data_IF_225871778744
#
_entry.id   IF_225871778744
#
_cell.length_a   1.000
_cell.length_b   1.000
_cell.length_c   1.000
_cell.angle_alpha   90.00
_cell.angle_beta   90.00
_cell.angle_gamma   90.00
#
_symmetry.space_group_name_H-M   'P 1'
#
loop_
_entity.id
_entity.type
_entity.pdbx_description
1 polymer ?
#
# COMPACT_ATOMS: atom_id res chain seq x y z
N UNK A 1 -31.16 29.19 23.79
CA UNK A 1 -30.21 27.94 24.96
C UNK A 1 -29.81 26.48 23.91
N UNK A 2 -28.77 26.46 23.49
CA UNK A 2 -28.50 25.59 22.75
C UNK A 2 -27.48 24.42 23.35
N UNK A 3 -28.42 23.05 23.32
CA UNK A 3 -27.54 21.74 23.90
C UNK A 3 -27.30 20.95 22.58
N UNK A 4 -26.43 20.43 22.37
CA UNK A 4 -25.98 19.46 21.15
C UNK A 4 -25.54 18.41 22.12
N UNK A 5 -26.49 16.65 21.38
CA UNK A 5 -26.76 16.16 21.57
C UNK A 5 -24.68 14.99 21.65
N UNK A 6 -24.73 15.07 23.30
CA UNK A 6 -23.34 14.49 23.49
C UNK A 6 -23.52 12.99 22.68
N UNK A 7 -22.92 12.30 21.70
CA UNK A 7 -22.90 10.64 21.34
C UNK A 7 -22.21 10.50 22.37
N UNK A 8 -23.32 9.77 23.00
CA UNK A 8 -22.66 8.87 24.03
C UNK A 8 -22.09 7.49 23.72
N UNK A 9 -20.71 6.98 23.09
CA UNK A 9 -20.53 5.69 22.61
C UNK A 9 -21.26 4.25 23.59
N UNK A 10 -22.27 4.15 22.74
CA UNK A 10 -22.76 2.65 23.91
C UNK A 10 -21.89 1.34 23.78
N UNK A 11 -21.47 1.03 24.59
CA UNK A 11 -20.55 0.02 25.01
C UNK A 11 -21.07 -1.54 25.17
N UNK A 12 -21.91 -1.38 24.39
CA UNK A 12 -22.96 -3.01 24.33
C UNK A 12 -22.01 -4.28 24.81
N UNK A 13 -21.93 -4.43 25.88
CA UNK A 13 -21.02 -5.71 26.13
C UNK A 13 -22.68 -6.44 26.02
N UNK A 14 -22.17 -7.43 25.01
CA UNK A 14 -23.16 -8.03 24.16
C UNK A 14 -22.32 -9.55 24.92
N UNK A 15 -23.05 -9.99 26.03
CA UNK A 15 -22.84 -11.38 26.76
C UNK A 15 -23.45 -12.26 25.66
N UNK A 16 -22.40 -12.90 24.77
CA UNK A 16 -22.61 -14.03 23.89
C UNK A 16 -22.67 -15.36 24.33
N UNK A 17 -24.02 -15.72 24.40
CA UNK A 17 -24.60 -17.52 24.97
C UNK A 17 -23.71 -18.68 24.33
N UNK A 18 -23.27 -19.44 24.70
CA UNK A 18 -21.98 -20.55 24.93
C UNK A 18 -22.56 -21.41 23.53
N UNK A 19 -22.75 -21.39 22.72
CA UNK A 19 -22.68 -22.65 21.62
C UNK A 19 -21.56 -23.30 21.42
N UNK A 20 -21.06 -24.23 22.63
CA UNK A 20 -19.86 -25.11 22.59
C UNK A 20 -20.38 -26.50 21.49
N UNK A 21 -18.85 -26.51 21.18
CA UNK A 21 -18.83 -27.87 20.27
C UNK A 21 -19.13 -29.13 21.06
N UNK A 22 -20.65 -30.17 20.88
CA UNK A 22 -20.56 -31.39 21.76
C UNK A 22 -20.05 -32.48 20.59
N UNK A 23 -19.85 -32.58 19.74
CA UNK A 23 -19.59 -33.96 18.66
C UNK A 23 -18.72 -33.59 17.83
N UNK A 24 -17.93 -34.57 17.68
CA UNK A 24 -16.94 -34.69 16.35
C UNK A 24 -16.70 -34.49 14.98
N UNK A 25 -18.89 -34.45 14.77
CA UNK A 25 -19.07 -34.25 13.31
C UNK A 25 -19.25 -32.91 12.81
N UNK A 26 -19.11 -31.51 14.39
CA UNK A 26 -19.71 -30.77 14.27
C UNK A 26 -18.40 -29.82 13.95
N UNK A 27 -17.37 -30.39 12.60
CA UNK A 27 -16.28 -29.36 12.20
C UNK A 27 -16.04 -28.20 11.99
N UNK A 28 -17.41 -28.02 11.48
CA UNK A 28 -17.90 -25.90 10.96
C UNK A 28 -18.15 -25.32 12.08
N UNK A 29 -17.78 -25.75 13.31
CA UNK A 29 -18.15 -24.81 14.51
C UNK A 29 -16.95 -24.79 15.19
N UNK A 30 -16.98 -23.38 15.29
CA UNK A 30 -15.53 -22.26 15.90
C UNK A 30 -15.21 -22.99 17.10
N UNK A 31 -13.64 -23.22 17.32
CA UNK A 31 -13.04 -24.10 18.31
C UNK A 31 -13.30 -23.20 19.62
N UNK A 32 -13.09 -21.84 19.63
CA UNK A 32 -12.83 -21.07 20.58
C UNK A 32 -14.07 -19.97 20.95
N UNK A 33 -14.55 -19.14 22.08
CA UNK A 33 -15.27 -18.77 22.11
C UNK A 33 -14.58 -17.29 21.72
N UNK A 34 -15.46 -16.00 21.28
CA UNK A 34 -15.16 -14.52 21.03
C UNK A 34 -14.69 -14.19 22.15
N UNK A 35 -13.39 -13.74 22.38
CA UNK A 35 -12.50 -13.07 23.45
C UNK A 35 -12.99 -11.95 23.24
N UNK A 36 -12.92 -11.08 24.20
CA UNK A 36 -13.33 -9.86 24.61
C UNK A 36 -12.58 -9.02 23.87
N UNK A 37 -12.92 -8.14 22.77
CA UNK A 37 -11.92 -7.36 22.27
C UNK A 37 -10.49 -6.71 22.33
N UNK A 38 -9.74 -6.55 22.16
CA UNK A 38 -8.50 -5.56 22.69
C UNK A 38 -8.69 -4.47 22.53
N UNK A 39 -7.85 -4.08 23.89
CA UNK A 39 -8.44 -2.58 23.95
C UNK A 39 -7.65 -1.55 23.15
N UNK A 40 -7.24 -1.64 22.18
CA UNK A 40 -5.98 -1.08 20.89
C UNK A 40 -5.82 -1.64 20.03
N UNK A 41 -6.14 -1.33 18.90
CA UNK A 41 -5.14 -1.29 17.41
C UNK A 41 -4.15 -1.50 17.43
N UNK A 42 -3.49 -1.07 18.17
CA UNK A 42 -1.72 -0.87 18.43
C UNK A 42 -1.46 -2.55 19.20
N UNK A 43 -2.18 -3.03 20.24
CA UNK A 43 -1.88 -4.08 20.76
C UNK A 43 -2.29 -5.72 19.78
N UNK A 44 -2.59 -5.15 18.78
CA UNK A 44 -3.48 -6.36 17.61
C UNK A 44 -2.05 -6.96 17.06
N UNK A 45 -2.48 -8.67 17.50
CA UNK A 45 -1.03 -9.26 16.61
C UNK A 45 -0.53 -9.07 15.25
N UNK A 46 0.82 -9.39 14.98
CA UNK A 46 1.27 -9.37 13.76
C UNK A 46 0.20 -10.25 12.68
N UNK A 47 0.05 -9.75 11.14
CA UNK A 47 -0.59 -10.62 10.41
C UNK A 47 0.24 -11.90 10.30
N UNK A 48 -0.92 -12.92 10.45
CA UNK A 48 -0.40 -14.25 10.12
C UNK A 48 -0.04 -14.79 8.88
N UNK A 49 0.12 -14.09 7.95
CA UNK A 49 1.01 -14.31 6.61
C UNK A 49 2.37 -14.66 7.02
N UNK A 50 2.94 -13.68 7.96
CA UNK A 50 4.44 -13.52 8.15
C UNK A 50 4.88 -14.93 8.21
N UNK A 51 4.39 -15.56 9.27
CA UNK A 51 4.31 -17.63 9.32
C UNK A 51 3.63 -18.50 8.41
N UNK A 52 2.94 -17.93 7.67
CA UNK A 52 2.40 -18.96 6.91
C UNK A 52 2.70 -19.40 6.05
N UNK A 53 2.81 -20.75 5.71
CA UNK A 53 3.12 -21.75 4.81
C UNK A 53 2.89 -21.69 3.44
N UNK A 54 3.68 -21.84 2.16
CA UNK A 54 2.96 -21.43 0.85
C UNK A 54 1.56 -22.13 0.76
N UNK A 55 1.42 -23.48 0.77
CA UNK A 55 0.00 -23.84 0.84
C UNK A 55 -0.87 -22.70 1.63
N UNK A 56 -0.98 -22.71 2.87
CA UNK A 56 -1.75 -21.74 3.60
C UNK A 56 -2.27 -20.44 2.95
N UNK A 57 -0.65 -19.92 2.53
CA UNK A 57 -1.12 -18.65 1.62
C UNK A 57 -2.25 -18.80 0.35
N UNK A 58 -1.89 -20.01 -0.53
CA UNK A 58 -2.61 -20.22 -1.53
C UNK A 58 -4.19 -20.52 -0.94
N UNK A 59 -4.38 -21.33 -0.38
CA UNK A 59 -5.62 -21.73 0.37
C UNK A 59 -6.50 -20.55 1.63
N UNK A 60 -5.38 -19.43 1.75
CA UNK A 60 -6.42 -18.34 2.27
C UNK A 60 -6.90 -18.84 3.91
N UNK A 61 -5.80 -20.10 4.30
CA UNK A 61 -6.04 -20.38 5.31
C UNK A 61 -5.94 -19.48 6.68
N UNK A 62 -4.99 -18.78 6.40
CA UNK A 62 -4.28 -17.42 7.43
C UNK A 62 -5.75 -16.72 7.85
N UNK A 63 -6.77 -16.76 6.57
CA UNK A 63 -7.56 -15.49 6.96
C UNK A 63 -9.04 -16.31 7.60
N UNK A 64 -9.26 -16.83 7.65
CA UNK A 64 -10.50 -17.84 8.31
C UNK A 64 -10.81 -18.00 9.55
N UNK A 65 -9.82 -17.46 10.98
CA UNK A 65 -9.94 -16.83 11.99
C UNK A 65 -10.24 -15.81 12.12
N UNK A 66 -10.00 -14.66 11.15
CA UNK A 66 -11.06 -13.73 10.70
C UNK A 66 -12.49 -14.01 10.11
N UNK A 67 -12.33 -14.74 9.65
CA UNK A 67 -14.01 -14.72 9.07
C UNK A 67 -14.91 -15.47 10.24
N UNK A 68 -13.92 -16.72 10.98
CA UNK A 68 -15.14 -17.25 11.86
C UNK A 68 -15.27 -16.13 13.10
N UNK A 69 -14.65 -15.01 13.08
CA UNK A 69 -14.72 -14.13 14.09
C UNK A 69 -16.01 -12.67 13.89
N UNK A 70 -15.60 -12.78 12.67
CA UNK A 70 -17.15 -12.16 12.12
C UNK A 70 -18.71 -12.85 11.53
N UNK A 71 -18.68 -14.20 11.68
CA UNK A 71 -19.47 -14.76 12.12
C UNK A 71 -20.05 -14.41 13.34
N UNK A 72 -19.06 -14.68 14.31
CA UNK A 72 -19.53 -14.70 15.92
C UNK A 72 -20.22 -13.30 16.45
N UNK A 73 -19.55 -12.26 15.94
CA UNK A 73 -19.61 -10.88 16.54
C UNK A 73 -19.47 -10.13 15.34
N UNK A 74 -19.63 -9.02 15.28
CA UNK A 74 -18.95 -7.52 14.46
C UNK A 74 -18.29 -7.48 14.73
N UNK A 75 -17.22 -6.97 13.30
CA UNK A 75 -15.75 -7.13 13.67
C UNK A 75 -15.46 -5.73 14.08
N UNK A 76 -14.84 -5.60 15.04
CA UNK A 76 -14.23 -3.94 15.77
C UNK A 76 -13.01 -3.85 15.03
N UNK A 77 -12.87 -2.30 14.21
CA UNK A 77 -11.29 -2.19 14.17
C UNK A 77 -10.25 -2.72 14.50
N UNK A 78 -10.42 -3.27 16.04
CA UNK A 78 -9.56 -3.34 17.17
C UNK A 78 -9.14 -4.90 16.64
N UNK A 79 -9.52 -5.62 16.27
CA UNK A 79 -9.56 -7.24 15.59
C UNK A 79 -8.80 -7.44 14.55
N UNK A 80 -8.77 -6.41 13.41
CA UNK A 80 -7.75 -6.46 11.96
C UNK A 80 -6.45 -6.76 12.82
N UNK A 81 -5.30 -7.34 12.07
CA UNK A 81 -3.76 -7.30 11.96
C UNK A 81 -3.71 -6.34 11.75
N UNK A 82 -2.33 -5.70 12.48
CA UNK A 82 -1.56 -4.67 11.94
C UNK A 82 -0.95 -5.24 10.77
N UNK A 83 -0.98 -3.92 9.60
CA UNK A 83 -0.45 -3.98 8.65
C UNK A 83 1.08 -4.17 8.67
N UNK A 84 1.88 -4.80 8.12
CA UNK A 84 3.40 -5.07 8.11
C UNK A 84 4.24 -3.61 7.76
N UNK A 85 5.46 -3.35 8.51
CA UNK A 85 6.05 -2.44 8.51
C UNK A 85 6.68 -1.75 6.82
N UNK A 86 6.74 -2.99 6.16
CA UNK A 86 6.98 -3.24 4.68
C UNK A 86 6.13 -2.57 4.17
N UNK A 87 4.95 -3.00 3.94
CA UNK A 87 3.87 -2.86 3.25
C UNK A 87 2.68 -1.19 3.68
N UNK A 88 3.82 -0.22 4.93
CA UNK A 88 2.95 0.59 5.66
C UNK A 88 2.89 1.96 4.28
N UNK A 89 2.24 2.65 4.31
CA UNK A 89 1.93 3.99 3.28
C UNK A 89 3.40 4.73 3.33
N UNK A 90 4.12 4.49 4.21
CA UNK A 90 5.09 5.79 4.81
C UNK A 90 6.61 4.92 4.05
N UNK A 91 7.11 3.92 4.44
CA UNK A 91 7.97 3.44 3.33
C UNK A 91 7.79 2.92 1.97
N UNK A 92 6.44 3.22 1.70
CA UNK A 92 5.99 2.79 0.11
C UNK A 92 6.26 4.46 -0.52
N UNK A 93 5.84 4.94 -0.03
CA UNK A 93 5.46 6.45 -0.88
C UNK A 93 6.83 7.29 -0.87
N UNK A 94 8.51 6.55 0.04
CA UNK A 94 9.50 7.35 -0.01
C UNK A 94 9.88 6.77 -1.43
N UNK A 95 9.72 5.35 -1.75
CA UNK A 95 10.31 4.09 -2.27
C UNK A 95 9.73 4.72 -3.82
N UNK A 96 8.22 5.33 -3.94
CA UNK A 96 7.84 5.74 -4.87
C UNK A 96 8.43 6.91 -5.28
N UNK A 97 8.40 8.12 -4.55
CA UNK A 97 9.36 9.81 -4.99
C UNK A 97 10.70 9.01 -4.78
N UNK A 98 11.27 8.42 -4.52
CA UNK A 98 12.49 8.00 -5.15
C UNK A 98 12.46 7.56 -6.71
N UNK A 99 12.01 6.69 -6.71
CA UNK A 99 11.08 6.12 -8.49
C UNK A 99 10.53 7.22 -9.33
N UNK A 100 10.04 8.11 -8.99
CA UNK A 100 9.76 9.20 -9.40
C UNK A 100 10.57 10.25 -9.65
N UNK A 101 11.63 10.55 -8.91
CA UNK A 101 12.99 11.35 -9.08
C UNK A 101 13.66 11.17 -10.23
N UNK A 102 14.18 9.64 -10.12
CA UNK A 102 14.95 8.99 -10.71
C UNK A 102 14.33 8.98 -12.34
N UNK A 103 12.89 9.07 -12.72
CA UNK A 103 12.04 8.75 -13.71
C UNK A 103 12.20 10.71 -14.40
N UNK A 104 12.40 11.65 -13.53
CA UNK A 104 11.56 13.13 -14.03
C UNK A 104 13.29 13.54 -14.80
N UNK A 105 14.23 12.92 -13.75
CA UNK A 105 15.99 13.34 -14.70
C UNK A 105 16.26 13.13 -15.40
N UNK A 106 16.03 12.27 -16.07
CA UNK A 106 15.91 11.15 -17.65
C UNK A 106 15.49 12.25 -18.83
N UNK A 107 14.40 13.01 -18.71
CA UNK A 107 13.99 13.73 -19.65
C UNK A 107 15.45 14.93 -19.82
N UNK A 108 15.22 15.60 -18.45
CA UNK A 108 15.97 17.02 -17.97
C UNK A 108 17.22 16.76 -18.69
N UNK A 109 17.98 15.48 -18.35
CA UNK A 109 19.38 15.24 -18.95
C UNK A 109 19.39 15.16 -20.38
N UNK A 110 18.87 14.50 -21.29
CA UNK A 110 18.40 14.29 -22.98
C UNK A 110 18.01 15.52 -23.67
N UNK A 111 17.18 16.55 -22.62
CA UNK A 111 16.48 17.90 -23.25
C UNK A 111 17.99 18.99 -22.97
N UNK A 112 18.52 18.75 -22.13
CA UNK A 112 19.97 19.68 -21.76
C UNK A 112 20.85 19.14 -22.86
N UNK A 113 21.21 17.80 -23.05
CA UNK A 113 22.04 17.22 -24.20
C UNK A 113 21.57 18.41 -26.00
N UNK A 114 20.30 17.67 -25.91
CA UNK A 114 19.73 18.53 -27.32
C UNK A 114 20.00 20.05 -27.33
N UNK A 115 19.32 20.60 -25.89
CA UNK A 115 19.83 22.38 -26.52
C UNK A 115 20.98 22.59 -26.70
N UNK A 116 21.77 21.78 -25.78
CA UNK A 116 23.91 22.05 -26.33
C UNK A 116 24.22 21.79 -27.47
N UNK A 117 23.37 20.45 -27.87
CA UNK A 117 23.76 20.17 -29.43
C UNK A 117 23.34 21.06 -30.58
N UNK A 118 22.36 21.57 -30.13
CA UNK A 118 21.59 22.68 -31.35
C UNK A 118 22.34 24.07 -30.91
N UNK A 119 22.71 24.09 -29.65
CA UNK A 119 23.39 25.22 -29.77
C UNK A 119 25.09 25.46 -30.48
N UNK A 120 25.51 24.21 -30.47
CA UNK A 120 26.70 24.14 -30.89
C UNK A 120 26.69 24.28 -32.72
N UNK A 121 25.31 23.43 -33.16
CA UNK A 121 25.07 23.71 -34.31
C UNK A 121 25.02 24.56 -35.08
N UNK A 122 24.11 25.35 -34.18
CA UNK A 122 23.53 26.98 -34.73
C UNK A 122 24.82 28.07 -34.47
N UNK A 123 25.82 28.08 -33.23
CA UNK A 123 27.13 28.65 -33.34
C UNK A 123 28.43 28.18 -34.56
N UNK A 124 27.94 27.34 -35.23
CA UNK A 124 28.92 26.58 -35.87
C UNK A 124 28.74 27.36 -37.66
N UNK A 125 26.87 27.48 -37.51
CA UNK A 125 26.44 27.74 -38.76
C UNK A 125 26.97 29.40 -39.28
N UNK A 126 26.63 30.19 -37.37
CA UNK A 126 27.30 31.83 -37.78
C UNK A 126 28.71 31.65 -38.06
N UNK A 127 29.27 30.87 -37.77
CA UNK A 127 30.52 30.96 -38.09
C UNK A 127 30.86 30.66 -39.73
N UNK A 128 30.35 30.21 -40.59
CA UNK A 128 30.88 30.00 -41.64
C UNK A 128 31.00 31.80 -42.58
N UNK A 129 32.32 32.34 -43.05
CA UNK A 129 33.30 32.57 -44.10
C UNK A 129 33.30 31.73 -45.20
N UNK A 130 32.47 32.00 -45.98
CA UNK A 130 33.07 31.67 -47.61
C UNK A 130 33.36 30.25 -48.15
N UNK A 131 32.85 29.09 -47.41
CA UNK A 131 32.56 27.74 -47.60
C UNK A 131 31.32 27.54 -48.57
N UNK A 132 30.20 27.66 -47.90
CA UNK A 132 28.77 27.62 -48.52
C UNK A 132 28.99 28.47 -49.71
N UNK A 133 29.50 29.52 -49.89
CA UNK A 133 29.25 29.90 -50.85
C UNK A 133 30.64 29.76 -52.41
N UNK A 134 31.58 29.12 -52.04
CA UNK A 134 32.32 28.33 -52.70
C UNK A 134 32.10 27.20 -53.31
N UNK A 135 31.31 26.41 -52.56
CA UNK A 135 30.59 25.31 -53.07
C UNK A 135 29.64 25.75 -54.48
N UNK A 136 29.27 26.62 -54.63
CA UNK A 136 27.90 26.95 -55.49
C UNK A 136 28.46 27.55 -57.20
N UNK A 137 29.90 28.06 -56.85
CA UNK A 137 30.80 28.25 -58.18
C UNK A 137 31.57 26.84 -58.95
N UNK A 138 31.03 26.09 -58.49
CA UNK A 138 31.96 24.72 -58.89
C UNK A 138 30.83 24.02 -59.82
N UNK A 139 29.56 24.13 -59.60
CA UNK A 139 28.49 24.00 -60.90
C UNK A 139 28.25 24.97 -61.51
#
# INVERSE_FOLDING_TARGET
MSEEPRISCRSDDESGGDRYRKHWYQLWLPLKQAVTPPPSLASASMTPLANASFVSVLTYAWLTPLIILGWQRTLQAQDLWRVRTEEEAGPLSELLDKAWARRVERPKQSSQERGRKLKLVSSIKDNEPSLALALNDVL
#
